data_IF_759369565324
#
_entry.id   IF_759369565324
#
_cell.length_a   1.000
_cell.length_b   1.000
_cell.length_c   1.000
_cell.angle_alpha   90.00
_cell.angle_beta   90.00
_cell.angle_gamma   90.00
#
_symmetry.space_group_name_H-M   'P 1'
#
loop_
_entity.id
_entity.type
_entity.pdbx_description
1 polymer ?
#
# COMPACT_ATOMS: atom_id res chain seq x y z
N UNK A 1 85.05 31.82 -34.08
CA UNK A 1 84.36 31.24 -33.30
C UNK A 1 83.09 31.15 -32.63
N UNK A 2 82.74 29.67 -32.22
CA UNK A 2 81.30 29.17 -32.65
C UNK A 2 80.64 28.96 -31.38
N UNK A 3 79.46 30.02 -30.89
CA UNK A 3 78.62 30.18 -30.03
C UNK A 3 77.75 28.81 -29.90
N UNK A 4 77.99 27.20 -29.29
CA UNK A 4 76.90 26.49 -29.30
C UNK A 4 76.11 27.04 -28.16
N UNK A 5 74.93 27.32 -28.30
CA UNK A 5 73.48 27.41 -27.60
C UNK A 5 73.21 26.28 -27.48
N UNK A 6 73.38 26.05 -25.86
CA UNK A 6 72.89 24.63 -25.16
C UNK A 6 70.94 25.11 -25.00
N UNK A 7 70.53 23.91 -25.31
CA UNK A 7 68.92 24.22 -25.21
C UNK A 7 68.51 23.15 -24.01
N UNK A 8 68.16 23.58 -22.78
CA UNK A 8 67.80 22.96 -21.81
C UNK A 8 66.89 22.33 -21.87
N UNK A 9 66.06 21.34 -22.66
CA UNK A 9 64.35 20.73 -22.13
C UNK A 9 64.47 20.36 -20.72
N UNK A 10 63.21 21.12 -20.25
CA UNK A 10 62.59 21.00 -19.03
C UNK A 10 61.32 20.03 -19.34
N UNK A 11 61.72 18.47 -18.86
CA UNK A 11 60.67 17.35 -18.42
C UNK A 11 59.91 17.56 -17.25
N UNK A 12 58.76 18.28 -17.36
CA UNK A 12 57.92 18.44 -16.11
C UNK A 12 57.09 16.95 -15.89
N UNK A 13 56.67 16.74 -14.93
CA UNK A 13 56.37 15.05 -14.62
C UNK A 13 54.75 15.74 -14.52
N UNK A 14 54.22 15.15 -15.74
CA UNK A 14 52.50 15.20 -15.44
C UNK A 14 52.02 14.11 -14.74
N UNK A 15 51.58 15.19 -13.28
CA UNK A 15 50.75 14.70 -12.64
C UNK A 15 49.37 13.96 -13.07
N UNK A 16 49.25 12.69 -12.92
CA UNK A 16 47.78 12.47 -13.62
C UNK A 16 46.63 12.54 -12.41
N UNK A 17 46.01 13.69 -12.35
CA UNK A 17 44.40 13.36 -11.46
C UNK A 17 44.17 12.11 -11.57
N UNK A 18 43.59 11.13 -10.49
CA UNK A 18 42.76 10.22 -10.78
C UNK A 18 40.88 10.97 -11.02
N UNK A 19 40.46 9.92 -12.22
CA UNK A 19 39.28 9.88 -12.43
C UNK A 19 38.44 9.87 -11.71
N UNK A 20 37.68 10.62 -10.67
CA UNK A 20 36.68 10.25 -10.04
C UNK A 20 35.75 9.78 -10.56
N UNK A 21 35.37 8.97 -11.06
CA UNK A 21 34.44 7.92 -11.74
C UNK A 21 33.20 8.93 -10.94
N UNK A 22 32.33 9.75 -11.87
CA UNK A 22 31.23 10.01 -10.63
C UNK A 22 30.33 8.91 -11.47
N UNK A 23 29.98 8.39 -10.11
CA UNK A 23 28.91 7.20 -10.01
C UNK A 23 27.53 8.02 -10.44
N UNK A 24 27.20 7.58 -11.36
CA UNK A 24 25.76 8.28 -11.86
C UNK A 24 24.61 8.02 -10.27
N UNK A 25 24.52 9.03 -9.93
CA UNK A 25 23.31 9.25 -9.31
C UNK A 25 22.06 8.55 -9.76
N UNK A 26 21.62 7.62 -9.53
CA UNK A 26 20.49 6.82 -10.42
C UNK A 26 19.49 7.86 -9.89
N UNK A 27 19.08 8.62 -11.00
CA UNK A 27 18.13 9.92 -10.81
C UNK A 27 16.68 9.32 -10.37
N UNK A 28 16.21 8.87 -9.49
CA UNK A 28 15.53 8.58 -9.02
C UNK A 28 13.82 9.33 -9.15
N UNK A 29 12.72 8.54 -10.40
CA UNK A 29 11.77 8.91 -10.99
C UNK A 29 11.36 10.33 -10.18
N UNK A 30 10.75 11.14 -10.64
CA UNK A 30 10.26 12.12 -9.66
C UNK A 30 8.86 11.43 -8.94
N UNK A 31 8.64 11.86 -7.68
CA UNK A 31 7.40 11.13 -6.96
C UNK A 31 5.92 12.00 -7.79
N UNK A 32 4.96 10.51 -7.45
CA UNK A 32 3.68 10.74 -8.45
C UNK A 32 3.03 10.52 -7.38
N UNK A 33 1.31 11.08 -7.65
CA UNK A 33 0.42 10.45 -6.59
C UNK A 33 0.48 9.50 -6.98
N UNK A 34 -0.05 8.57 -7.89
CA UNK A 34 -0.22 7.13 -7.97
C UNK A 34 0.84 5.91 -7.59
N UNK A 35 2.01 6.49 -7.80
CA UNK A 35 3.22 5.51 -6.74
C UNK A 35 3.11 6.27 -5.69
N UNK A 36 2.69 7.27 -4.71
CA UNK A 36 2.47 7.39 -3.35
C UNK A 36 1.46 6.31 -2.91
N UNK A 37 0.06 6.84 -3.46
CA UNK A 37 -1.27 6.13 -3.38
C UNK A 37 -1.36 4.37 -3.25
N UNK A 38 0.06 3.68 -4.32
CA UNK A 38 0.45 2.34 -4.02
C UNK A 38 1.06 2.17 -2.83
N UNK A 39 1.68 3.15 -2.42
CA UNK A 39 2.86 2.76 -1.02
C UNK A 39 2.18 2.43 -0.26
N UNK A 40 0.67 4.08 -0.17
CA UNK A 40 -0.12 4.03 1.31
C UNK A 40 -0.71 2.20 0.86
N UNK A 41 -1.64 1.74 0.07
CA UNK A 41 -2.24 0.77 -0.20
C UNK A 41 -1.08 -0.48 0.13
N UNK A 42 0.18 -0.68 -0.05
CA UNK A 42 0.77 -1.69 -0.07
C UNK A 42 1.02 -1.59 1.45
N UNK A 43 1.29 -0.74 2.42
CA UNK A 43 1.38 -0.54 3.49
C UNK A 43 0.35 -0.85 4.85
N UNK A 44 -1.13 -0.45 4.40
CA UNK A 44 -2.06 -0.90 4.56
C UNK A 44 -2.55 -2.24 4.49
N UNK A 45 -2.43 -2.79 3.32
CA UNK A 45 -2.66 -4.09 2.72
C UNK A 45 -1.71 -5.24 3.81
N UNK A 46 -0.68 -4.92 4.19
CA UNK A 46 0.89 -5.63 4.77
C UNK A 46 0.18 -5.43 6.30
N UNK A 47 -0.25 -4.65 6.65
CA UNK A 47 -0.44 -4.56 8.39
C UNK A 47 -1.99 -5.00 8.49
N UNK A 48 -2.71 -5.17 7.59
CA UNK A 48 -3.87 -5.45 7.90
C UNK A 48 -4.15 -7.21 7.56
N UNK A 49 -3.92 -7.74 6.97
CA UNK A 49 -3.19 -9.02 6.52
C UNK A 49 -2.58 -9.85 8.07
N UNK A 50 -1.15 -9.43 8.15
CA UNK A 50 -0.53 -9.62 9.29
C UNK A 50 -1.30 -9.36 10.46
N UNK A 51 -2.37 -8.39 11.33
CA UNK A 51 -2.84 -8.30 11.67
C UNK A 51 -3.83 -9.86 12.12
N UNK A 52 -4.77 -10.12 11.29
CA UNK A 52 -5.44 -10.82 10.87
C UNK A 52 -4.58 -12.12 11.09
N UNK A 53 -3.55 -12.50 10.74
CA UNK A 53 -2.72 -13.69 10.78
C UNK A 53 -2.76 -13.92 12.19
N UNK A 54 -1.81 -12.89 12.84
CA UNK A 54 -1.48 -12.51 14.74
C UNK A 54 -2.74 -12.90 15.52
N UNK A 55 -3.66 -12.44 15.17
CA UNK A 55 -4.87 -12.60 15.86
C UNK A 55 -5.23 -14.00 16.26
N UNK A 56 -5.21 -14.47 17.37
CA UNK A 56 -5.89 -16.21 17.20
C UNK A 56 -7.81 -15.91 17.24
N UNK A 57 -8.05 -17.17 16.56
CA UNK A 57 -9.65 -17.25 15.90
C UNK A 57 -10.50 -16.97 17.50
N UNK A 58 -10.06 -16.93 18.59
CA UNK A 58 -11.04 -17.31 20.02
C UNK A 58 -11.01 -15.74 20.24
N UNK A 59 -10.12 -14.54 19.23
CA UNK A 59 -10.26 -13.28 19.11
C UNK A 59 -11.30 -12.43 18.20
N UNK A 60 -11.60 -13.00 17.00
CA UNK A 60 -12.03 -12.78 15.95
C UNK A 60 -13.32 -12.46 16.72
N UNK A 61 -14.18 -12.94 17.25
CA UNK A 61 -14.93 -12.30 18.29
C UNK A 61 -15.36 -11.00 19.17
N UNK A 62 -13.92 -10.62 19.33
CA UNK A 62 -13.36 -9.31 20.76
C UNK A 62 -14.37 -7.80 19.84
N UNK A 63 -15.19 -7.55 20.57
CA UNK A 63 -15.98 -6.67 20.23
C UNK A 63 -14.99 -5.23 21.65
N UNK A 64 -14.67 -4.24 20.87
CA UNK A 64 -13.96 -3.55 22.07
C UNK A 64 -15.09 -2.74 22.84
N UNK A 65 -16.27 -2.86 22.97
CA UNK A 65 -17.18 -2.03 23.49
C UNK A 65 -18.24 -3.12 23.80
N UNK A 66 -19.54 -2.79 24.39
CA UNK A 66 -20.72 -3.40 24.53
C UNK A 66 -21.54 -3.16 23.47
N UNK A 67 -21.97 -2.59 22.93
CA UNK A 67 -22.85 -1.82 21.86
C UNK A 67 -22.86 -2.62 20.87
N UNK A 68 -23.65 -2.95 20.45
CA UNK A 68 -24.06 -4.13 19.44
C UNK A 68 -23.39 -3.53 17.64
N UNK A 69 -23.35 -2.51 17.87
CA UNK A 69 -22.75 -1.54 16.71
C UNK A 69 -21.43 -0.99 16.65
N UNK A 70 -20.94 -1.71 17.31
CA UNK A 70 -19.21 -1.71 17.67
C UNK A 70 -18.96 -3.36 16.53
N UNK A 71 -18.22 -2.99 15.93
CA UNK A 71 -18.12 -4.46 15.23
C UNK A 71 -16.94 -5.47 15.86
N UNK A 72 -16.75 -6.54 15.94
CA UNK A 72 -15.66 -7.62 16.10
C UNK A 72 -14.65 -7.28 15.41
N UNK A 73 -13.47 -7.89 15.99
CA UNK A 73 -12.06 -7.82 14.94
C UNK A 73 -12.54 -8.73 13.82
N UNK A 74 -13.21 -9.25 13.71
CA UNK A 74 -13.47 -10.51 12.71
C UNK A 74 -14.43 -9.68 11.35
N UNK A 75 -15.38 -8.95 12.28
CA UNK A 75 -16.06 -7.73 11.18
C UNK A 75 -15.31 -6.93 10.31
N UNK A 76 -14.32 -6.14 10.94
CA UNK A 76 -13.45 -4.84 10.66
C UNK A 76 -12.67 -5.80 9.67
N UNK A 77 -12.50 -6.94 9.73
CA UNK A 77 -11.81 -7.40 8.28
C UNK A 77 -12.16 -8.11 7.37
N UNK A 78 -14.01 -8.25 7.77
CA UNK A 78 -14.64 -8.26 6.61
C UNK A 78 -15.15 -7.27 6.27
N UNK A 79 -15.20 -6.38 6.91
CA UNK A 79 -15.70 -5.23 6.18
C UNK A 79 -15.07 -4.48 5.35
N UNK A 80 -13.18 -4.43 5.60
CA UNK A 80 -11.99 -4.06 4.36
C UNK A 80 -12.27 -5.17 3.35
N UNK A 81 -12.68 -6.16 3.39
CA UNK A 81 -12.81 -7.25 1.97
C UNK A 81 -14.25 -6.15 1.07
N UNK A 82 -15.27 -6.10 1.76
CA UNK A 82 -16.30 -5.95 1.44
C UNK A 82 -15.95 -4.47 0.37
N UNK A 83 -15.38 -3.11 1.02
CA UNK A 83 -15.14 -2.35 0.59
C UNK A 83 -13.53 -2.42 0.16
N UNK A 84 -13.10 -3.10 -0.31
CA UNK A 84 -11.87 -3.22 -1.14
C UNK A 84 -12.65 -3.64 -2.51
N UNK A 85 -13.48 -5.11 -2.30
CA UNK A 85 -13.99 -5.01 -3.78
C UNK A 85 -14.85 -4.36 -4.43
N UNK A 86 -15.48 -3.31 -3.81
CA UNK A 86 -16.65 -2.20 -3.86
C UNK A 86 -15.30 -1.29 -4.84
N UNK A 87 -14.63 -1.07 -4.52
CA UNK A 87 -13.91 0.51 -4.94
C UNK A 87 -12.89 0.17 -5.75
N UNK A 88 -12.09 -1.39 -5.70
CA UNK A 88 -11.41 -1.60 -6.78
C UNK A 88 -12.33 -2.04 -7.92
N UNK A 89 -13.31 -2.44 -8.18
CA UNK A 89 -14.11 -2.96 -8.99
C UNK A 89 -14.63 -1.68 -9.72
N UNK A 90 -15.15 -0.81 -8.92
CA UNK A 90 -15.64 0.59 -9.14
C UNK A 90 -14.25 1.62 -10.17
N UNK A 91 -13.40 1.38 -9.28
CA UNK A 91 -12.06 2.08 -10.58
C UNK A 91 -11.30 1.03 -11.49
N UNK A 92 -12.41 -0.27 -11.89
CA UNK A 92 -11.91 -0.86 -12.99
C UNK A 92 -12.98 -0.73 -13.82
N UNK A 93 -13.89 -0.19 -13.55
CA UNK A 93 -15.71 0.09 -14.02
C UNK A 93 -16.23 -1.50 -14.43
N UNK A 94 -16.35 -2.51 -13.25
CA UNK A 94 -16.60 -3.80 -13.88
C UNK A 94 -17.64 -4.19 -12.89
N UNK A 95 -18.28 -5.10 -12.76
CA UNK A 95 -19.49 -5.42 -11.78
C UNK A 95 -18.61 -5.91 -10.45
N UNK A 96 -19.08 -5.54 -9.18
CA UNK A 96 -18.55 -5.73 -7.76
C UNK A 96 -18.89 -7.30 -7.65
N UNK A 97 -17.14 -7.78 -7.52
CA UNK A 97 -17.66 -9.67 -7.48
C UNK A 97 -17.91 -9.93 -6.24
N UNK A 98 -18.80 -9.30 -4.93
CA UNK A 98 -19.22 -9.33 -3.75
C UNK A 98 -20.88 -8.69 -3.40
N UNK A 99 -21.41 -8.30 -4.99
CA UNK A 99 -22.47 -7.72 -5.05
C UNK A 99 -23.64 -8.56 -4.57
N UNK A 100 -24.49 -7.98 -3.54
CA UNK A 100 -25.46 -8.67 -3.11
C UNK A 100 -25.24 -9.34 -1.67
N UNK A 101 -23.50 -8.96 -1.07
CA UNK A 101 -22.87 -10.21 -0.05
C UNK A 101 -22.82 -9.23 0.98
N UNK A 102 -23.33 -9.64 2.14
CA UNK A 102 -22.87 -9.17 3.27
C UNK A 102 -21.29 -9.61 4.22
N UNK A 103 -20.22 -9.81 3.56
CA UNK A 103 -19.39 -10.60 4.61
C UNK A 103 -19.42 -10.48 5.61
N UNK A 104 -19.60 -9.43 6.54
CA UNK A 104 -19.61 -8.97 8.27
C UNK A 104 -20.69 -9.78 8.14
N UNK A 105 -21.91 -9.92 7.94
CA UNK A 105 -23.07 -10.78 8.14
C UNK A 105 -22.65 -12.76 7.91
N UNK A 106 -22.07 -13.14 6.89
CA UNK A 106 -22.14 -14.17 6.41
C UNK A 106 -20.78 -14.75 6.77
N UNK A 107 -19.75 -14.54 6.82
CA UNK A 107 -18.44 -15.01 7.16
C UNK A 107 -18.26 -15.39 8.89
N UNK A 108 -17.99 -16.52 9.20
CA UNK A 108 -18.16 -17.02 10.99
C UNK A 108 -16.93 -17.23 11.03
N UNK A 109 -15.92 -17.98 10.41
CA UNK A 109 -14.33 -18.60 10.74
C UNK A 109 -13.32 -17.50 10.26
N UNK A 110 -12.75 -17.73 11.31
CA UNK A 110 -10.89 -17.17 11.30
C UNK A 110 -10.54 -17.29 9.69
N UNK A 111 -10.87 -18.21 9.17
CA UNK A 111 -10.22 -19.14 7.96
C UNK A 111 -11.05 -18.28 6.72
N UNK A 112 -12.30 -18.21 6.87
CA UNK A 112 -13.30 -17.60 5.65
C UNK A 112 -13.28 -16.22 5.82
N UNK A 113 -12.87 -15.70 6.72
CA UNK A 113 -12.48 -14.20 7.13
C UNK A 113 -11.14 -14.07 6.46
N UNK A 114 -9.99 -14.78 6.93
CA UNK A 114 -9.03 -14.22 5.94
C UNK A 114 -8.85 -14.88 4.47
N UNK A 115 -9.30 -15.96 4.08
CA UNK A 115 -9.59 -16.13 2.64
C UNK A 115 -10.60 -14.67 1.64
N UNK A 116 -11.14 -14.58 2.27
CA UNK A 116 -12.09 -13.16 1.75
C UNK A 116 -11.08 -11.86 1.65
N UNK A 117 -10.23 -11.69 2.63
CA UNK A 117 -9.39 -10.37 2.50
C UNK A 117 -8.61 -10.85 1.60
N UNK A 118 -7.69 -12.05 1.62
CA UNK A 118 -6.91 -12.08 0.52
C UNK A 118 -7.32 -12.29 -0.77
N UNK A 119 -8.63 -12.10 -1.10
CA UNK A 119 -8.82 -12.79 -2.03
C UNK A 119 -8.63 -10.98 -3.11
N UNK A 120 -10.21 -10.49 -1.85
CA UNK A 120 -9.88 -9.00 -1.75
C UNK A 120 -8.68 -8.10 -2.16
N UNK A 121 -7.61 -8.02 -1.19
CA UNK A 121 -6.27 -7.44 -1.76
C UNK A 121 -5.97 -8.56 -3.03
N UNK A 122 -6.29 -9.70 -3.21
CA UNK A 122 -5.47 -9.83 -4.94
C UNK A 122 -6.52 -9.29 -6.01
N UNK A 123 -7.90 -8.78 -5.64
CA UNK A 123 -8.30 -8.63 -6.67
C UNK A 123 -7.93 -6.27 -7.30
N UNK A 124 -7.38 -6.08 -6.03
CA UNK A 124 -6.86 -4.45 -5.65
C UNK A 124 -6.07 -4.97 -6.31
N UNK A 125 -4.91 -5.50 -6.08
CA UNK A 125 -3.35 -5.46 -6.53
C UNK A 125 -3.22 -4.98 -8.11
N UNK A 126 -4.31 -5.99 -8.92
CA UNK A 126 -3.75 -5.92 -10.36
C UNK A 126 -3.97 -3.98 -10.65
N UNK A 127 -5.41 -3.79 -9.82
CA UNK A 127 -5.87 -1.73 -10.26
C UNK A 127 -4.76 -1.25 -9.53
N UNK A 128 -4.08 -0.96 -8.18
CA UNK A 128 -2.79 -0.52 -8.14
C UNK A 128 -1.82 -0.37 -8.90
N UNK A 129 -1.42 -1.80 -9.45
CA UNK A 129 -0.04 -2.12 -9.96
C UNK A 129 -0.22 -1.39 -11.47
N UNK A 130 -1.57 -1.52 -12.28
CA UNK A 130 -1.89 -0.99 -13.48
C UNK A 130 -2.05 0.94 -13.31
N UNK A 131 -2.00 1.13 -12.22
CA UNK A 131 -2.41 2.97 -11.87
C UNK A 131 -1.17 3.46 -11.83
N UNK A 132 -1.24 4.77 -12.62
CA UNK A 132 -0.76 5.54 -13.55
C UNK A 132 -1.65 7.18 -12.92
N UNK A 133 -1.03 8.36 -13.16
CA UNK A 133 -1.56 9.73 -12.85
C UNK A 133 -2.29 9.97 -14.31
N UNK A 134 -1.69 9.74 -15.43
CA UNK A 134 -2.83 9.79 -16.28
C UNK A 134 -4.00 9.18 -16.28
N UNK A 135 -3.64 7.35 -16.25
CA UNK A 135 -5.18 6.53 -16.05
C UNK A 135 -5.72 6.78 -14.81
N UNK A 136 -5.68 7.45 -13.74
CA UNK A 136 -6.08 7.91 -12.55
C UNK A 136 -6.79 9.17 -12.79
N UNK A 137 -6.58 10.11 -13.35
CA UNK A 137 -7.40 10.99 -13.64
C UNK A 137 -9.03 10.75 -14.70
N UNK A 138 -8.89 9.64 -15.06
CA UNK A 138 -10.18 9.21 -16.20
C UNK A 138 -11.38 9.04 -14.69
N UNK A 139 -12.09 9.60 -15.81
CA UNK A 139 -13.47 9.36 -14.80
C UNK A 139 -14.59 8.18 -15.06
N UNK A 140 -14.74 7.87 -14.15
CA UNK A 140 -15.55 6.29 -14.56
C UNK A 140 -16.98 6.66 -13.52
N UNK A 141 -17.89 6.09 -14.42
CA UNK A 141 -19.58 5.97 -13.96
C UNK A 141 -19.93 4.78 -13.23
N UNK A 142 -20.43 5.42 -11.99
CA UNK A 142 -20.35 4.31 -10.83
C UNK A 142 -22.51 4.32 -11.01
N UNK A 143 -22.89 2.96 -11.00
CA UNK A 143 -24.24 2.63 -11.16
C UNK A 143 -24.47 2.33 -9.78
N UNK A 144 -25.38 3.12 -9.06
CA UNK A 144 -25.92 3.09 -7.74
C UNK A 144 -27.52 2.04 -7.78
N UNK A 145 -27.39 1.18 -7.03
CA UNK A 145 -28.68 0.26 -6.76
C UNK A 145 -30.21 1.36 -7.01
N UNK A 146 -30.22 2.33 -6.20
CA UNK A 146 -31.76 3.17 -6.41
C UNK A 146 -31.27 3.69 -8.06
N UNK A 147 -30.54 3.00 -9.00
CA UNK A 147 -30.36 3.59 -10.59
C UNK A 147 -29.79 5.05 -11.15
N UNK A 148 -29.61 5.95 -9.59
CA UNK A 148 -28.71 6.80 -9.77
C UNK A 148 -27.36 6.71 -10.55
N UNK A 149 -26.87 7.41 -11.62
CA UNK A 149 -25.59 7.58 -12.02
C UNK A 149 -24.33 8.46 -10.98
N UNK A 150 -23.32 8.11 -10.20
CA UNK A 150 -22.20 9.06 -9.90
C UNK A 150 -21.28 8.98 -10.51
N UNK A 151 -20.21 10.06 -10.43
CA UNK A 151 -18.87 10.26 -11.49
C UNK A 151 -18.24 10.32 -10.51
N UNK A 152 -16.91 9.81 -10.86
CA UNK A 152 -15.53 10.08 -9.61
C UNK A 152 -14.46 9.30 -10.75
N UNK A 153 -13.10 10.30 -10.27
CA UNK A 153 -12.30 9.89 -11.07
C UNK A 153 -11.50 8.46 -10.72
N UNK A 154 -10.74 7.51 -11.27
CA UNK A 154 -10.68 6.37 -10.62
C UNK A 154 -9.40 6.56 -9.46
N UNK A 155 -8.33 7.71 -9.63
CA UNK A 155 -7.61 7.78 -8.60
C UNK A 155 -8.41 8.15 -6.87
N UNK A 156 -9.17 8.93 -7.63
CA UNK A 156 -10.56 9.01 -6.00
C UNK A 156 -10.79 8.05 -5.27
N UNK A 157 -11.65 7.34 -6.22
CA UNK A 157 -11.80 5.62 -5.57
C UNK A 157 -10.80 4.96 -4.88
N UNK A 158 -10.05 4.96 -5.81
CA UNK A 158 -8.59 4.38 -4.88
C UNK A 158 -8.40 5.00 -3.77
N UNK A 159 -8.11 5.84 -3.32
CA UNK A 159 -8.14 7.15 -2.66
C UNK A 159 -8.85 6.97 -0.94
N UNK A 160 -10.18 6.56 -1.37
CA UNK A 160 -11.04 6.11 -0.69
C UNK A 160 -10.70 4.82 -0.23
N UNK A 161 -10.54 3.89 -0.81
CA UNK A 161 -10.07 2.94 -0.39
C UNK A 161 -9.12 2.57 0.57
N UNK A 162 -7.91 3.36 0.21
CA UNK A 162 -6.82 3.81 1.27
C UNK A 162 -7.12 4.28 2.71
N UNK A 163 -8.19 5.41 2.35
CA UNK A 163 -8.63 5.86 3.66
C UNK A 163 -9.13 4.97 4.42
N UNK A 164 -10.40 4.32 4.19
CA UNK A 164 -11.30 3.84 4.66
C UNK A 164 -10.39 2.13 5.41
N UNK A 165 -9.33 1.74 4.33
CA UNK A 165 -8.15 0.72 4.80
C UNK A 165 -7.84 1.10 6.30
N UNK A 166 -6.81 2.61 5.93
CA UNK A 166 -6.38 2.94 6.86
C UNK A 166 -7.22 3.33 8.58
N UNK A 167 -8.33 4.11 8.24
CA UNK A 167 -9.22 4.09 9.14
C UNK A 167 -9.58 2.70 10.07
N UNK A 168 -10.18 1.49 9.11
CA UNK A 168 -10.17 0.44 9.51
C UNK A 168 -9.23 -0.33 10.62
N UNK A 169 -7.81 -0.42 9.89
CA UNK A 169 -6.33 -0.77 10.46
C UNK A 169 -6.15 0.16 12.16
N UNK A 170 -6.98 1.16 12.29
CA UNK A 170 -6.25 2.09 13.72
C UNK A 170 -7.65 0.85 14.65
N UNK A 171 -9.00 0.70 14.07
CA UNK A 171 -9.76 -0.23 14.71
C UNK A 171 -9.12 -1.34 15.12
N UNK A 172 -8.32 -2.45 14.08
CA UNK A 172 -7.57 -3.25 14.57
C UNK A 172 -6.83 -3.07 15.48
N UNK A 173 -5.85 -1.98 15.57
CA UNK A 173 -4.73 -1.57 16.37
C UNK A 173 -5.35 -1.33 17.85
N UNK A 174 -6.62 -0.83 17.90
CA UNK A 174 -7.19 -0.59 19.03
C UNK A 174 -7.50 -1.98 19.82
N UNK A 175 -8.17 -3.19 19.12
CA UNK A 175 -8.59 -4.12 19.41
C UNK A 175 -7.22 -5.15 19.89
N UNK A 176 -6.16 -4.95 18.91
CA UNK A 176 -5.33 -5.87 19.43
C UNK A 176 -4.20 -5.28 20.75
N UNK A 177 -4.07 -4.13 20.67
CA UNK A 177 -3.71 -3.42 22.63
C UNK A 177 -4.53 -3.46 23.53
N UNK A 178 -5.89 -3.58 23.63
CA UNK A 178 -7.08 -4.28 24.64
C UNK A 178 -6.10 -5.72 24.97
N UNK A 179 -5.70 -6.32 23.97
CA UNK A 179 -5.13 -8.25 24.61
C UNK A 179 -4.25 -7.96 24.32
N UNK A 180 -2.96 -6.65 24.54
CA UNK A 180 -1.48 -6.67 25.12
C UNK A 180 -1.01 -7.27 23.29
N UNK A 181 -1.30 -7.28 22.41
CA UNK A 181 -0.95 -8.09 21.04
C UNK A 181 -0.28 -6.38 20.01
N UNK A 182 0.94 -6.95 20.06
CA UNK A 182 1.40 -5.64 19.37
C UNK A 182 0.99 -5.57 18.10
N UNK A 183 0.64 -4.42 17.56
CA UNK A 183 0.33 -4.46 15.89
C UNK A 183 1.74 -4.65 15.30
N UNK A 184 1.10 -4.90 13.89
CA UNK A 184 2.55 -5.13 12.77
C UNK A 184 3.27 -3.32 13.04
N UNK A 185 2.53 -2.09 12.32
CA UNK A 185 2.83 -1.42 12.79
C UNK A 185 3.69 -0.57 13.46
N UNK A 186 3.66 -1.33 14.90
CA UNK A 186 4.58 -1.34 16.00
C UNK A 186 5.46 -1.87 15.92
N UNK A 187 5.86 -3.29 15.38
CA UNK A 187 6.68 -4.08 15.23
C UNK A 187 8.01 -3.02 15.34
N UNK A 188 9.40 -3.60 15.91
CA UNK A 188 10.78 -3.05 15.68
C UNK A 188 10.58 -3.26 14.11
N UNK A 189 11.46 -2.44 12.85
CA UNK A 189 11.64 -2.68 11.65
C UNK A 189 13.27 -3.20 12.17
N UNK A 190 13.16 -4.60 11.17
CA UNK A 190 14.07 -5.50 10.76
C UNK A 190 15.63 -4.23 10.70
N UNK A 191 16.89 -4.37 11.15
CA UNK A 191 17.95 -3.99 10.82
C UNK A 191 17.84 -3.69 9.54
N UNK A 192 18.26 -2.09 9.09
CA UNK A 192 18.63 -2.41 7.34
C UNK A 192 20.13 -3.46 7.61
N UNK A 193 19.90 -3.85 6.96
CA UNK A 193 21.55 -4.59 7.22
C UNK A 193 22.36 -3.45 6.14
N UNK A 194 23.45 -3.00 7.15
CA UNK A 194 24.44 -2.04 6.78
C UNK A 194 24.92 -2.19 5.48
N UNK A 195 24.98 -1.13 4.45
CA UNK A 195 25.50 -1.33 3.23
C UNK A 195 27.37 -1.07 3.74
N UNK A 196 27.92 -2.38 3.82
CA UNK A 196 29.22 -2.08 3.91
C UNK A 196 29.61 -1.75 2.56
#
# INVERSE_FOLDING_TARGET
MMNRLFVIALLGPFLAAPAFAQQGQQQQAPPTTSAFLRNMYNGNKNNIIRSAEKVTEDLYGLRPGPQEEVRTFGQHLAHVANYNFLWCSQAKGEKNPSAGINLEKTLKTKAEIQKALTDSFTYCDAVYQSLNDENGAQVVEIQQENGRVTRNTRMALLMLNVVHNNELYGNLVTTMRIKSIVPPSSEPRPAQGGRQ
#
